data_IF_490501234109
#
_entry.id   IF_490501234109
#
_cell.length_a   1.000
_cell.length_b   1.000
_cell.length_c   1.000
_cell.angle_alpha   90.00
_cell.angle_beta   90.00
_cell.angle_gamma   90.00
#
_symmetry.space_group_name_H-M   'P 1'
#
loop_
_entity.id
_entity.type
_entity.pdbx_description
1 polymer ?
#
# COMPACT_ATOMS: atom_id res chain seq x y z
N UNK A 1 -21.48 6.88 -27.07
CA UNK A 1 -21.61 8.15 -26.21
C UNK A 1 -21.60 7.79 -24.21
N UNK A 2 -20.05 7.13 -23.81
CA UNK A 2 -20.48 6.33 -22.38
C UNK A 2 -19.04 7.12 -21.93
N UNK A 3 -18.85 8.29 -22.15
CA UNK A 3 -17.86 8.83 -21.66
C UNK A 3 -17.79 9.85 -20.77
N UNK A 4 -18.63 10.71 -20.22
CA UNK A 4 -19.17 10.81 -19.50
C UNK A 4 -19.51 11.33 -17.87
N UNK A 5 -19.59 9.57 -17.53
CA UNK A 5 -19.81 9.02 -16.30
C UNK A 5 -19.26 8.81 -15.10
N UNK A 6 -17.66 8.76 -15.50
CA UNK A 6 -16.81 9.33 -14.71
C UNK A 6 -16.03 10.19 -14.03
N UNK A 7 -17.19 11.54 -14.33
CA UNK A 7 -16.14 12.87 -14.14
C UNK A 7 -17.36 13.14 -12.84
N UNK A 8 -18.36 13.18 -12.02
CA UNK A 8 -19.13 13.22 -10.83
C UNK A 8 -19.11 12.21 -9.32
N UNK A 9 -17.96 11.52 -9.33
CA UNK A 9 -18.37 11.13 -8.16
C UNK A 9 -17.36 11.92 -7.28
N UNK A 10 -17.54 12.59 -6.20
CA UNK A 10 -17.26 13.50 -5.40
C UNK A 10 -15.45 13.21 -5.45
N UNK A 11 -14.47 14.25 -5.01
CA UNK A 11 -13.43 13.64 -5.08
C UNK A 11 -13.12 13.11 -3.31
N UNK A 12 -14.05 12.79 -2.60
CA UNK A 12 -13.66 12.33 -1.65
C UNK A 12 -14.51 10.86 -1.65
N UNK A 13 -15.99 10.78 -2.63
CA UNK A 13 -15.91 9.61 -2.99
C UNK A 13 -15.13 8.48 -3.90
N UNK A 14 -14.27 9.24 -4.49
CA UNK A 14 -13.46 8.05 -5.67
C UNK A 14 -12.26 7.58 -4.50
N UNK A 15 -12.84 5.81 -4.26
CA UNK A 15 -11.83 5.13 -3.62
C UNK A 15 -10.08 4.72 -3.81
N UNK A 16 -10.48 5.57 -5.07
CA UNK A 16 -8.70 5.19 -5.53
C UNK A 16 -8.14 6.62 -4.59
N UNK A 17 -8.77 7.71 -4.38
CA UNK A 17 -8.03 8.70 -3.53
C UNK A 17 -8.20 8.85 -2.14
N UNK A 18 -8.61 7.51 -1.85
CA UNK A 18 -8.91 7.57 -0.45
C UNK A 18 -6.81 7.13 0.43
N UNK A 19 -7.07 7.39 1.76
CA UNK A 19 -5.73 7.42 2.13
C UNK A 19 -5.37 6.00 2.38
N UNK A 20 -4.34 5.59 2.44
CA UNK A 20 -4.30 4.10 2.59
C UNK A 20 -4.89 3.78 4.00
N UNK A 21 -4.82 2.08 3.90
CA UNK A 21 -5.39 1.91 5.57
C UNK A 21 -4.47 1.60 6.58
N UNK A 22 -2.80 1.80 6.07
CA UNK A 22 -1.34 1.86 7.42
C UNK A 22 -1.40 2.77 8.41
N UNK A 23 -1.43 3.16 9.20
CA UNK A 23 -0.57 4.16 10.18
C UNK A 23 0.15 4.29 10.08
N UNK A 24 0.13 5.96 9.88
CA UNK A 24 1.74 6.79 9.45
C UNK A 24 3.06 6.38 11.09
N UNK A 25 3.80 5.95 10.88
CA UNK A 25 4.84 5.75 11.91
C UNK A 25 5.15 7.62 11.72
N UNK A 26 5.64 7.47 13.17
CA UNK A 26 6.72 8.97 13.67
C UNK A 26 7.57 8.70 12.54
N UNK A 27 8.06 10.26 12.22
CA UNK A 27 9.42 10.63 10.91
C UNK A 27 10.42 11.09 11.98
N UNK A 28 11.62 10.73 12.09
CA UNK A 28 12.43 11.05 12.54
C UNK A 28 13.60 12.18 11.64
N UNK A 29 14.04 13.06 12.32
CA UNK A 29 14.73 14.01 11.26
C UNK A 29 14.02 15.12 10.46
N UNK A 30 14.66 15.91 9.78
CA UNK A 30 13.93 16.67 8.83
C UNK A 30 14.93 17.28 7.10
N UNK A 31 13.39 17.67 6.17
CA UNK A 31 13.99 17.86 4.77
C UNK A 31 14.83 16.60 4.13
N UNK A 32 15.31 16.73 3.38
CA UNK A 32 16.09 15.82 2.80
C UNK A 32 16.57 14.00 4.00
N UNK A 33 16.48 14.75 5.06
CA UNK A 33 17.34 13.72 5.88
C UNK A 33 15.77 12.81 6.75
N UNK A 34 14.64 13.39 6.53
CA UNK A 34 13.25 13.06 6.94
C UNK A 34 13.77 11.15 6.89
N UNK A 35 13.01 10.34 7.56
CA UNK A 35 12.67 8.84 7.64
C UNK A 35 11.62 8.42 8.88
N UNK A 36 10.82 7.34 8.27
CA UNK A 36 10.02 6.52 9.42
C UNK A 36 11.20 6.28 11.02
N UNK A 37 10.90 6.33 11.78
CA UNK A 37 11.21 5.87 13.15
C UNK A 37 11.28 4.02 12.94
N UNK A 38 12.20 3.36 12.65
CA UNK A 38 12.58 2.18 12.81
C UNK A 38 12.09 1.21 14.11
N UNK A 39 12.46 1.91 15.25
CA UNK A 39 11.45 1.53 15.85
C UNK A 39 10.40 1.51 16.95
N UNK A 40 9.44 2.34 16.07
CA UNK A 40 8.08 2.29 16.13
C UNK A 40 7.37 1.44 15.15
N UNK A 41 7.92 0.91 14.27
CA UNK A 41 7.31 0.40 13.02
C UNK A 41 6.60 -0.90 13.73
N UNK A 42 5.30 -0.99 13.34
CA UNK A 42 4.57 -2.82 14.01
C UNK A 42 3.24 -3.37 12.73
N UNK A 43 2.41 -3.62 13.42
CA UNK A 43 1.53 -4.33 12.25
C UNK A 43 0.84 -3.80 11.56
N UNK A 44 -0.19 -2.45 12.22
CA UNK A 44 -0.98 -1.58 12.07
C UNK A 44 0.21 -0.33 11.49
N UNK A 45 1.49 -0.46 10.69
CA UNK A 45 2.04 0.19 9.98
C UNK A 45 2.64 -0.10 8.49
N UNK A 46 1.66 -1.35 8.39
CA UNK A 46 1.53 -2.43 7.24
C UNK A 46 2.99 -2.71 7.01
N UNK A 47 4.13 -2.72 8.11
CA UNK A 47 5.41 -3.14 8.13
C UNK A 47 5.62 -4.85 8.18
N UNK A 48 4.36 -5.60 8.86
CA UNK A 48 4.47 -6.84 9.01
C UNK A 48 4.30 -7.62 7.66
N UNK A 49 5.59 -8.17 7.32
CA UNK A 49 5.56 -9.41 6.21
C UNK A 49 5.94 -10.43 6.37
N UNK A 50 5.11 -11.40 7.62
CA UNK A 50 5.07 -12.37 8.22
C UNK A 50 4.58 -13.57 7.04
N UNK A 51 3.72 -13.22 6.02
CA UNK A 51 3.04 -13.83 4.72
C UNK A 51 3.72 -13.55 3.74
N UNK A 52 4.85 -12.84 3.50
CA UNK A 52 5.62 -12.77 2.17
C UNK A 52 6.44 -13.86 1.68
N UNK A 53 6.83 -14.96 2.34
CA UNK A 53 7.35 -16.20 1.97
C UNK A 53 6.26 -17.00 1.41
N UNK A 54 4.91 -16.75 1.56
CA UNK A 54 3.50 -17.48 1.49
C UNK A 54 3.31 -16.94 -0.32
N UNK A 55 3.61 -15.71 0.04
CA UNK A 55 3.11 -15.27 -1.13
C UNK A 55 3.75 -15.24 -2.54
N UNK A 56 5.55 -15.24 -1.98
CA UNK A 56 6.23 -15.92 -2.71
C UNK A 56 6.24 -17.12 -3.58
N UNK A 57 5.40 -18.34 -2.53
CA UNK A 57 5.37 -19.63 -3.08
C UNK A 57 4.39 -19.70 -4.29
N UNK A 58 3.22 -18.59 -4.12
CA UNK A 58 2.53 -18.81 -4.67
C UNK A 58 2.53 -18.37 -6.13
N UNK A 59 3.27 -16.97 -6.41
CA UNK A 59 3.91 -16.43 -7.34
C UNK A 59 4.33 -17.13 -8.26
N UNK A 60 5.69 -17.90 -7.30
CA UNK A 60 6.53 -19.25 -8.09
C UNK A 60 6.07 -19.71 -8.64
N UNK A 61 4.70 -20.64 -8.63
CA UNK A 61 3.90 -21.49 -8.74
C UNK A 61 3.00 -21.42 -9.98
N UNK A 62 2.59 -19.75 -10.22
CA UNK A 62 1.82 -19.46 -10.92
C UNK A 62 2.29 -18.91 -12.37
N UNK A 63 4.37 -18.58 -12.07
CA UNK A 63 4.51 -18.54 -12.77
C UNK A 63 5.40 -19.46 -13.79
N UNK A 64 5.15 -20.85 -13.24
CA UNK A 64 5.34 -22.19 -13.73
C UNK A 64 4.50 -23.05 -14.10
N UNK A 65 2.84 -22.12 -14.49
CA UNK A 65 1.75 -23.24 -14.66
C UNK A 65 1.62 -22.30 -15.90
N UNK A 66 2.67 -21.27 -16.38
CA UNK A 66 2.28 -20.61 -17.28
C UNK A 66 3.35 -20.93 -18.65
N UNK A 67 4.44 -22.16 -18.42
CA UNK A 67 4.97 -22.67 -19.91
C UNK A 67 3.85 -23.55 -20.31
#
# INVERSE_FOLDING_TARGET
MNRLQESLLDEDENPAMQAGAAAMPPVLGAGCLSRFDPDALNSQSGSDYAEAPRLLALLRQQAGESG
#
